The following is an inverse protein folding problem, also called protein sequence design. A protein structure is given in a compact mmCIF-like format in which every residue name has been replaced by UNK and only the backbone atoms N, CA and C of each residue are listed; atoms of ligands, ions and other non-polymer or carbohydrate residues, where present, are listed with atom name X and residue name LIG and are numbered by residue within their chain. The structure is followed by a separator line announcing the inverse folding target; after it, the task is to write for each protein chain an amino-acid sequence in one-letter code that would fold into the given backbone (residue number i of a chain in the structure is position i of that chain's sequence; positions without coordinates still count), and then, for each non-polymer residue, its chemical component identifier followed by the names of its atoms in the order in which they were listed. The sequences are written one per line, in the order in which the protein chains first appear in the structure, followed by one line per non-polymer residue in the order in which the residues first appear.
data_IF_662275100989
#
_entry.id   IF_662275100989
#
_cell.length_a   1.000
_cell.length_b   1.000
_cell.length_c   1.000
_cell.angle_alpha   90.00
_cell.angle_beta   90.00
_cell.angle_gamma   90.00
#
_symmetry.space_group_name_H-M   'P 1'
#
loop_
_entity.id
_entity.type
_entity.pdbx_description
1 polymer ?
#
# COMPACT_ATOMS: atom_id res chain seq x y z
N UNK A 1 -3.61 -43.62 -30.49
CA UNK A 1 -5.12 -43.62 -29.95
C UNK A 1 -4.69 -43.00 -28.40
N UNK A 2 -4.03 -44.20 -27.57
CA UNK A 2 -3.41 -43.66 -26.30
C UNK A 2 -2.75 -42.69 -26.05
N UNK A 3 -2.04 -42.30 -26.78
CA UNK A 3 -1.32 -41.22 -26.73
C UNK A 3 -1.58 -39.26 -27.30
N UNK A 4 -2.73 -39.68 -27.94
CA UNK A 4 -4.01 -38.47 -27.85
C UNK A 4 -4.28 -38.25 -27.04
N UNK A 5 -4.88 -39.20 -26.11
CA UNK A 5 -5.59 -38.97 -24.67
C UNK A 5 -4.85 -38.10 -23.78
N UNK A 6 -3.39 -38.85 -23.89
CA UNK A 6 -2.56 -38.43 -22.69
C UNK A 6 -1.87 -37.02 -22.91
N UNK A 7 -1.74 -36.86 -24.37
CA UNK A 7 -1.18 -35.21 -24.84
C UNK A 7 -2.37 -34.62 -24.20
N UNK A 8 -4.14 -35.01 -25.05
CA UNK A 8 -5.49 -34.06 -24.57
C UNK A 8 -5.22 -33.76 -22.95
N UNK A 9 -4.97 -34.65 -22.22
CA UNK A 9 -4.83 -34.69 -20.46
C UNK A 9 -4.25 -33.57 -20.05
N UNK A 10 -2.83 -33.94 -20.70
CA UNK A 10 -1.99 -33.41 -20.25
C UNK A 10 -2.30 -31.56 -20.75
N UNK A 11 -3.00 -31.49 -21.77
CA UNK A 11 -2.82 -29.96 -22.15
C UNK A 11 -4.15 -29.36 -21.48
N UNK A 12 -5.42 -30.13 -21.32
CA UNK A 12 -6.36 -30.07 -20.52
C UNK A 12 -6.03 -29.32 -18.94
N UNK A 13 -5.44 -30.15 -18.05
CA UNK A 13 -5.33 -29.87 -17.08
C UNK A 13 -4.07 -29.00 -16.76
N UNK A 14 -3.30 -28.57 -17.10
CA UNK A 14 -2.19 -27.36 -17.42
C UNK A 14 -3.37 -25.87 -17.93
N UNK A 15 -3.85 -26.24 -18.94
CA UNK A 15 -4.74 -24.82 -19.10
C UNK A 15 -5.98 -24.77 -18.45
N UNK A 16 -6.72 -26.03 -17.57
CA UNK A 16 -7.28 -25.77 -16.55
C UNK A 16 -6.55 -25.17 -15.26
N UNK A 17 -5.69 -25.83 -15.00
CA UNK A 17 -4.60 -25.15 -14.34
C UNK A 17 -4.31 -23.40 -14.03
N UNK A 18 -3.91 -22.91 -15.07
CA UNK A 18 -3.79 -21.40 -15.17
C UNK A 18 -4.99 -20.70 -15.19
N UNK A 19 -6.50 -21.40 -15.62
CA UNK A 19 -7.46 -20.74 -15.57
C UNK A 19 -7.94 -20.65 -13.85
N UNK A 20 -8.13 -21.73 -13.50
CA UNK A 20 -8.25 -21.69 -11.76
C UNK A 20 -7.12 -20.91 -11.10
N UNK A 21 -5.90 -21.22 -11.56
CA UNK A 21 -5.15 -20.18 -10.60
C UNK A 21 -5.22 -18.03 -11.27
N UNK A 22 -6.06 -17.98 -12.31
CA UNK A 22 -6.59 -16.36 -12.74
C UNK A 22 -7.82 -16.48 -12.04
N UNK A 23 -8.95 -17.85 -12.02
CA UNK A 23 -9.84 -17.30 -11.44
C UNK A 23 -9.84 -16.96 -9.84
N UNK A 24 -9.02 -17.79 -8.95
CA UNK A 24 -8.69 -17.92 -7.62
C UNK A 24 -7.45 -17.02 -7.21
N UNK A 25 -6.71 -16.68 -8.12
CA UNK A 25 -6.36 -15.31 -8.36
C UNK A 25 -6.41 -14.28 -8.05
N UNK A 26 -7.13 -13.69 -6.60
CA UNK A 26 -7.55 -12.22 -6.17
C UNK A 26 -6.65 -11.37 -6.65
N UNK A 27 -7.04 -10.54 -7.71
CA UNK A 27 -5.92 -9.10 -8.06
C UNK A 27 -5.83 -8.30 -6.95
N UNK A 28 -4.16 -8.20 -6.15
CA UNK A 28 -4.07 -7.55 -4.83
C UNK A 28 -5.08 -6.33 -5.30
N UNK A 29 -6.26 -6.01 -4.65
CA UNK A 29 -6.66 -4.59 -4.49
C UNK A 29 -6.18 -4.10 -3.86
N UNK A 30 -5.00 -3.27 -4.17
CA UNK A 30 -4.75 -1.89 -3.17
C UNK A 30 -5.64 -0.92 -2.72
N UNK A 31 -6.49 -1.50 -1.46
CA UNK A 31 -7.03 -0.86 -0.98
C UNK A 31 -6.68 -0.28 0.36
N UNK A 32 -6.02 0.86 0.74
CA UNK A 32 -5.21 1.57 1.76
C UNK A 32 -6.33 1.72 3.01
N UNK A 33 -6.29 0.82 3.81
CA UNK A 33 -6.83 0.70 4.99
C UNK A 33 -6.18 1.89 6.05
N UNK A 34 -7.21 2.51 7.19
CA UNK A 34 -6.30 3.02 8.58
C UNK A 34 -5.14 1.89 8.97
N UNK A 35 -4.94 1.04 9.13
CA UNK A 35 -4.04 0.22 9.53
C UNK A 35 -3.02 0.37 9.05
N UNK A 36 -3.20 0.05 7.23
CA UNK A 36 -2.18 0.00 6.46
C UNK A 36 -1.45 1.34 6.28
N UNK A 37 -2.30 2.98 6.66
CA UNK A 37 -1.89 3.79 6.13
C UNK A 37 -0.97 4.05 7.42
N UNK A 38 -1.50 3.76 8.85
CA UNK A 38 -0.54 3.73 10.23
C UNK A 38 0.55 2.93 10.21
N UNK A 39 0.61 1.78 9.43
CA UNK A 39 2.12 1.46 9.42
C UNK A 39 2.58 1.95 8.29
N UNK A 40 2.44 2.21 6.93
CA UNK A 40 2.93 3.22 6.23
C UNK A 40 3.79 4.50 7.19
N UNK A 41 2.76 5.38 7.20
CA UNK A 41 3.29 6.14 8.45
C UNK A 41 4.54 6.06 9.22
N UNK A 42 4.10 4.81 10.08
CA UNK A 42 5.43 4.54 11.47
C UNK A 42 6.58 4.54 10.79
N UNK A 43 6.41 3.40 9.66
CA UNK A 43 7.23 2.96 8.88
C UNK A 43 8.43 4.32 8.61
N UNK A 44 8.12 5.21 8.08
CA UNK A 44 8.22 6.44 7.64
C UNK A 44 9.04 7.11 8.62
N UNK A 45 8.40 6.60 9.66
CA UNK A 45 9.02 7.31 11.02
C UNK A 45 10.37 7.29 11.24
N UNK A 46 10.30 5.75 11.43
CA UNK A 46 11.04 4.71 11.48
C UNK A 46 12.67 4.61 10.56
N UNK A 47 12.09 5.18 9.53
CA UNK A 47 13.29 5.30 8.58
C UNK A 47 13.10 3.51 7.01
N UNK A 48 11.88 3.09 7.54
CA UNK A 48 11.80 1.71 6.98
C UNK A 48 11.10 1.78 5.78
N UNK A 49 10.55 3.06 5.62
CA UNK A 49 9.19 2.94 4.80
C UNK A 49 9.47 3.37 2.84
N UNK A 50 9.06 2.05 2.45
CA UNK A 50 9.64 2.05 0.93
C UNK A 50 9.95 2.96 0.37
N UNK A 51 10.65 4.08 -0.38
CA UNK A 51 10.06 4.61 -1.52
C UNK A 51 9.20 4.68 -2.31
N UNK A 52 9.30 3.34 -2.86
CA UNK A 52 8.02 3.09 -4.21
C UNK A 52 7.12 3.10 -3.51
N UNK A 53 6.89 2.14 -2.34
CA UNK A 53 5.12 2.19 -1.27
C UNK A 53 4.83 3.22 -1.05
N UNK A 54 5.95 4.37 -0.23
CA UNK A 54 5.40 6.14 -0.27
C UNK A 54 4.86 6.88 -1.47
N UNK A 55 5.82 6.82 -2.45
CA UNK A 55 5.30 7.70 -3.44
C UNK A 55 3.81 7.08 -4.15
N UNK A 56 3.61 5.53 -4.45
CA UNK A 56 2.28 4.70 -4.49
C UNK A 56 1.32 5.40 -3.56
N UNK A 57 1.77 5.56 -2.54
CA UNK A 57 0.42 5.83 -1.21
C UNK A 57 0.30 7.31 -1.64
N UNK A 58 1.22 8.69 -2.13
CA UNK A 58 0.81 9.44 -2.19
C UNK A 58 -0.10 10.05 -3.41
N UNK A 59 0.61 8.88 -4.76
CA UNK A 59 0.07 9.49 -6.02
C UNK A 59 -1.64 8.62 -6.17
N UNK A 60 -2.28 7.90 -5.68
CA UNK A 60 -3.13 7.02 -5.56
C UNK A 60 -4.48 7.54 -4.26
N UNK A 61 -5.71 8.32 -4.98
CA UNK A 61 -6.92 8.99 -4.31
C UNK A 61 -7.77 8.11 -3.64
N UNK A 62 -7.94 8.38 -2.08
CA UNK A 62 -8.54 7.21 -1.61
C UNK A 62 -9.80 8.27 -1.49
N UNK A 63 -11.06 7.19 -2.58
CA UNK A 63 -12.43 8.03 -3.11
C UNK A 63 -13.66 7.20 -1.60
N UNK A 64 -13.18 5.87 -1.37
CA UNK A 64 -13.90 5.59 -0.01
C UNK A 64 -13.86 6.02 1.49
N UNK A 65 -12.70 6.57 1.82
CA UNK A 65 -12.51 7.10 3.01
C UNK A 65 -12.30 8.88 2.80
N UNK A 66 -13.08 9.40 3.04
CA UNK A 66 -12.56 11.17 2.91
C UNK A 66 -11.22 11.67 4.06
N UNK A 67 -12.10 10.71 5.33
CA UNK A 67 -10.53 11.42 6.13
C UNK A 67 -9.37 10.72 6.03
N UNK A 68 -9.54 9.68 5.31
CA UNK A 68 -7.69 9.29 4.80
C UNK A 68 -7.58 9.76 3.70
N UNK A 69 -8.32 10.22 2.76
CA UNK A 69 -8.01 11.23 1.44
C UNK A 69 -7.59 12.64 1.72
N UNK A 70 -7.89 13.02 2.91
CA UNK A 70 -7.68 14.44 3.42
C UNK A 70 -5.83 13.86 4.27
N UNK A 71 -5.64 13.24 4.80
CA UNK A 71 -4.83 12.75 5.56
C UNK A 71 -3.59 12.75 4.32
N UNK A 72 -4.15 12.31 3.91
CA UNK A 72 -2.65 11.63 1.71
C UNK A 72 -2.56 13.07 1.68
N UNK A 73 -3.62 14.04 1.51
CA UNK A 73 -3.55 15.40 0.80
C UNK A 73 -2.31 16.44 2.02
N UNK A 74 -2.38 16.04 3.36
CA UNK A 74 -2.26 16.94 3.95
C UNK A 74 -0.40 16.36 4.38
N UNK A 75 -0.27 14.63 3.88
CA UNK A 75 0.92 13.73 4.00
C UNK A 75 2.05 14.50 2.28
N UNK A 76 1.04 14.73 0.96
CA UNK A 76 1.50 15.38 0.01
C UNK A 76 2.48 16.75 0.56
N UNK A 77 1.53 17.50 1.05
CA UNK A 77 2.22 19.05 1.14
C UNK A 77 3.21 19.38 2.52
N UNK A 78 3.48 18.27 3.34
CA UNK A 78 4.35 17.92 4.36
C UNK A 78 5.46 17.37 3.63
N UNK A 79 5.31 16.28 2.81
CA UNK A 79 6.18 15.68 2.05
C UNK A 79 7.30 16.54 0.71
N UNK A 80 6.02 17.86 0.62
CA UNK A 80 6.71 18.82 -0.49
C UNK A 80 7.40 19.64 0.44
N UNK A 81 7.25 19.97 1.25
CA UNK A 81 7.75 20.77 2.40
C UNK A 81 9.13 20.67 3.10
N UNK A 82 8.93 18.92 3.34
CA UNK A 82 9.86 18.83 4.71
C UNK A 82 10.35 17.18 3.69
N UNK A 83 10.51 16.68 2.98
CA UNK A 83 10.49 15.68 2.33
C UNK A 83 12.30 15.63 2.15
N UNK A 84 13.29 14.78 2.48
CA UNK A 84 14.28 14.36 1.73
C UNK A 84 14.87 13.70 0.76
N UNK A 85 15.93 13.91 0.22
CA UNK A 85 16.50 12.66 -0.71
C UNK A 85 16.12 11.23 -0.18
N UNK A 86 15.31 9.84 -1.10
CA UNK A 86 15.59 8.62 -0.31
C UNK A 86 16.81 8.28 -0.51
N UNK A 87 17.04 7.09 0.62
CA UNK A 87 18.40 6.80 0.57
C UNK A 87 18.28 5.03 0.90
N UNK A 88 18.88 4.31 0.11
CA UNK A 88 18.45 2.95 -0.20
C UNK A 88 17.27 2.60 -0.29
N UNK A 89 16.22 2.96 -1.00
CA UNK A 89 15.06 3.34 -1.13
C UNK A 89 14.29 3.16 -0.50
N UNK A 90 15.02 3.94 0.81
CA UNK A 90 13.67 4.60 1.91
C UNK A 90 13.50 5.95 1.68
N UNK A 91 12.42 6.03 1.46
CA UNK A 91 11.65 7.35 2.15
C UNK A 91 11.75 8.08 3.23
N UNK A 92 12.35 9.87 3.22
CA UNK A 92 12.86 10.14 4.69
C UNK A 92 11.92 11.69 4.64
N UNK A 93 12.20 12.05 6.06
CA UNK A 93 11.83 13.34 6.00
C UNK A 93 12.28 14.11 7.41
N UNK A 94 12.54 14.97 6.73
CA UNK A 94 13.81 16.27 7.75
C UNK A 94 13.23 15.89 9.60
N UNK A 95 13.43 16.42 10.65
CA UNK A 95 12.96 16.62 11.55
C UNK A 95 11.82 17.16 12.01
N UNK A 96 11.86 18.55 11.29
CA UNK A 96 10.49 19.23 11.43
C UNK A 96 9.04 18.50 11.07
N UNK A 97 9.48 17.65 9.89
CA UNK A 97 8.61 16.51 8.95
C UNK A 97 8.51 15.23 9.69
N UNK A 98 9.35 15.20 10.60
CA UNK A 98 9.16 13.74 11.57
C UNK A 98 8.05 14.00 12.74
N UNK A 99 7.96 15.26 13.24
CA UNK A 99 7.61 16.01 14.41
C UNK A 99 5.96 16.31 14.19
N UNK A 100 6.09 16.82 12.55
CA UNK A 100 4.59 16.89 12.47
C UNK A 100 3.92 15.53 11.74
N UNK A 101 4.58 14.60 11.31
CA UNK A 101 4.06 13.03 10.88
C UNK A 101 3.57 12.51 12.83
N UNK A 102 4.19 12.52 13.75
CA UNK A 102 3.73 11.91 14.80
C UNK A 102 2.74 12.79 15.59
N UNK A 103 2.35 14.03 15.08
CA UNK A 103 0.91 14.14 15.20
C UNK A 103 0.17 13.95 14.45
N UNK A 104 0.06 13.41 13.20
CA UNK A 104 -0.78 13.16 12.53
C UNK A 104 -0.75 11.50 12.65
N UNK A 105 -0.19 10.61 13.30
CA UNK A 105 -0.36 9.46 13.88
C UNK A 105 -1.28 9.45 15.13
N UNK A 106 -0.79 10.11 16.41
CA UNK A 106 -1.64 10.03 17.32
C UNK A 106 -2.74 10.50 17.02
N UNK A 107 -3.19 11.40 15.80
CA UNK A 107 -4.82 11.65 15.75
C UNK A 107 -5.52 10.76 14.81
N UNK A 108 -4.49 10.30 14.11
CA UNK A 108 -5.32 8.79 13.27
C UNK A 108 -5.40 7.28 14.40
N UNK A 109 -4.51 7.44 15.44
CA UNK A 109 -5.31 5.96 16.56
C UNK A 109 -6.62 6.47 17.57
N UNK A 110 -6.25 7.96 17.73
CA UNK A 110 -7.96 8.48 17.83
C UNK A 110 -9.18 8.08 17.31
N UNK A 111 -9.05 8.44 15.84
CA UNK A 111 -10.39 8.47 14.98
C UNK A 111 -10.14 7.06 14.39
N UNK A 112 -9.17 5.94 14.83
CA UNK A 112 -9.47 4.90 14.57
C UNK A 112 -10.77 3.83 15.79
N UNK A 113 -10.18 4.63 16.91
CA UNK A 113 -10.38 3.98 18.37
C UNK A 113 -11.74 4.75 18.36
N UNK A 114 -12.58 5.61 17.70
CA UNK A 114 -13.78 6.04 17.59
C UNK A 114 -14.85 5.07 16.35
N UNK A 115 -14.03 4.11 15.78
CA UNK A 115 -14.82 3.24 14.97
C UNK A 115 -15.22 1.71 15.48
N UNK A 116 -15.01 1.27 16.60
CA UNK A 116 -15.44 0.25 17.13
C UNK A 116 -16.77 0.84 18.61
#
# INVERSE_FOLDING_TARGET
MAEFLVVFLVTLLVVAGVALAMVFGKAPVYRPTQESVQTLLTQLLEGEANEQEWQFFLDMPIRHDPDLEQLRQECIEMYEQFGLRPRHDKARLNEAGQIRLRHKISKLEQSGSRTF
#
